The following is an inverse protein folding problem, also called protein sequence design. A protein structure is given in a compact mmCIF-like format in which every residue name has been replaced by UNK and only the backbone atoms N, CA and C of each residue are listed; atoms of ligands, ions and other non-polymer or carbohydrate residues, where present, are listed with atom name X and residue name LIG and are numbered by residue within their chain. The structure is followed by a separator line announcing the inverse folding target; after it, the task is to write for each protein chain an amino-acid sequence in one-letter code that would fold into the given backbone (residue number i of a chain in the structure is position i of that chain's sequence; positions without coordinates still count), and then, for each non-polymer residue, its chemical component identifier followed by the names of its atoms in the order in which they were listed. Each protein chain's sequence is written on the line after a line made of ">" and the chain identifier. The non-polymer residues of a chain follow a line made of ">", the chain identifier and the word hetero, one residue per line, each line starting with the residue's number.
data_IF_026306132899
#
_entry.id   IF_026306132899
#
_cell.length_a   1.000
_cell.length_b   1.000
_cell.length_c   1.000
_cell.angle_alpha   90.00
_cell.angle_beta   90.00
_cell.angle_gamma   90.00
#
_symmetry.space_group_name_H-M   'P 1'
#
loop_
_entity.id
_entity.type
_entity.pdbx_description
1 polymer ?
#
# COMPACT_ATOMS: atom_id res chain seq x y z
N UNK A 1 -7.74 -59.63 -11.53
CA UNK A 1 -7.85 -58.42 -11.65
C UNK A 1 -6.11 -57.96 -12.07
N UNK A 2 -5.55 -58.12 -13.12
CA UNK A 2 -4.67 -57.74 -14.18
C UNK A 2 -4.08 -56.50 -13.47
N UNK A 3 -2.66 -56.91 -13.24
CA UNK A 3 -1.79 -55.80 -12.99
C UNK A 3 -1.75 -54.31 -13.91
N UNK A 4 -1.90 -55.05 -15.19
CA UNK A 4 -1.47 -53.76 -16.49
C UNK A 4 -2.92 -53.14 -16.35
N UNK A 5 -3.83 -53.28 -15.79
CA UNK A 5 -5.11 -52.06 -15.73
C UNK A 5 -5.07 -50.90 -15.17
N UNK A 6 -4.58 -51.69 -13.39
CA UNK A 6 -4.08 -50.27 -12.14
C UNK A 6 -3.51 -49.74 -12.78
N UNK A 7 -2.12 -49.78 -13.42
CA UNK A 7 -1.40 -48.95 -14.14
C UNK A 7 -1.90 -47.88 -15.04
N UNK A 8 -2.64 -48.52 -16.26
CA UNK A 8 -3.25 -47.69 -17.05
C UNK A 8 -4.16 -46.74 -16.25
N UNK A 9 -4.76 -47.04 -15.28
CA UNK A 9 -5.83 -45.88 -14.26
C UNK A 9 -4.81 -45.16 -13.87
N UNK A 10 -3.83 -45.01 -13.14
CA UNK A 10 -2.88 -44.36 -12.74
C UNK A 10 -2.56 -43.48 -13.59
N UNK A 11 -2.03 -43.71 -14.72
CA UNK A 11 -1.37 -42.45 -15.64
C UNK A 11 -2.37 -41.68 -15.58
N UNK A 12 -3.98 -42.33 -16.30
CA UNK A 12 -4.82 -41.51 -16.81
C UNK A 12 -5.22 -41.08 -15.76
N UNK A 13 -5.31 -40.97 -14.31
CA UNK A 13 -5.64 -40.36 -13.05
C UNK A 13 -4.27 -39.15 -13.25
N UNK A 14 -3.33 -39.22 -13.21
CA UNK A 14 -2.24 -38.23 -13.43
C UNK A 14 -1.99 -37.41 -14.56
N UNK A 15 -1.99 -37.98 -15.44
CA UNK A 15 -2.41 -37.17 -16.51
C UNK A 15 -3.19 -36.14 -16.79
N UNK A 16 -5.06 -36.22 -15.94
CA UNK A 16 -5.78 -35.32 -15.99
C UNK A 16 -5.31 -34.14 -14.75
N UNK A 17 -4.83 -34.98 -13.98
CA UNK A 17 -4.18 -33.59 -12.61
C UNK A 17 -3.37 -33.05 -13.79
N UNK A 18 -2.66 -33.11 -14.09
CA UNK A 18 -1.31 -32.39 -15.10
C UNK A 18 -2.17 -31.50 -15.67
N UNK A 19 -3.31 -32.05 -16.36
CA UNK A 19 -3.98 -31.04 -17.35
C UNK A 19 -4.54 -29.54 -16.78
N UNK A 20 -5.38 -29.90 -15.69
CA UNK A 20 -6.51 -29.20 -14.99
C UNK A 20 -5.40 -28.34 -14.36
N UNK A 21 -4.01 -28.62 -13.85
CA UNK A 21 -3.02 -27.68 -13.26
C UNK A 21 -2.20 -26.51 -14.37
N UNK A 22 -2.18 -27.20 -15.61
CA UNK A 22 -1.68 -26.35 -16.59
C UNK A 22 -2.75 -25.00 -17.18
N UNK A 23 -4.03 -25.97 -16.54
CA UNK A 23 -4.69 -24.40 -17.56
C UNK A 23 -5.13 -23.68 -16.79
N UNK A 24 -5.12 -24.23 -15.11
CA UNK A 24 -4.92 -23.11 -14.02
C UNK A 24 -4.07 -21.94 -13.80
N UNK A 25 -3.00 -22.82 -14.64
CA UNK A 25 -1.17 -21.79 -14.54
C UNK A 25 -1.61 -20.49 -15.70
N UNK A 26 -2.21 -20.78 -16.67
CA UNK A 26 -2.18 -20.20 -17.82
C UNK A 26 -3.26 -18.96 -18.13
N UNK A 27 -4.08 -19.07 -17.21
CA UNK A 27 -4.88 -17.49 -16.86
C UNK A 27 -4.63 -16.54 -15.66
N UNK A 28 -2.79 -16.35 -15.75
CA UNK A 28 -2.69 -15.06 -15.88
C UNK A 28 -2.44 -14.61 -16.64
N UNK A 29 -3.59 -13.55 -16.86
CA UNK A 29 -4.20 -12.13 -17.91
C UNK A 29 -2.78 -11.77 -18.08
N UNK A 30 -2.26 -11.88 -19.78
CA UNK A 30 -1.33 -10.88 -20.24
C UNK A 30 -1.22 -9.28 -19.27
N UNK A 31 -0.09 -8.59 -19.13
CA UNK A 31 0.17 -7.74 -18.41
C UNK A 31 -0.70 -6.17 -19.53
N UNK A 32 -1.59 -5.91 -18.94
CA UNK A 32 -2.31 -4.64 -19.46
C UNK A 32 -1.42 -3.79 -19.97
N UNK A 33 -2.01 -3.20 -20.98
CA UNK A 33 -1.17 -1.44 -21.50
C UNK A 33 -1.16 -0.72 -20.79
N UNK A 34 -2.68 -0.26 -20.49
CA UNK A 34 -2.75 0.84 -19.55
C UNK A 34 -3.01 0.23 -18.36
N UNK A 35 -2.11 0.92 -16.98
CA UNK A 35 -2.46 0.61 -16.12
C UNK A 35 -3.86 1.05 -14.99
N UNK A 36 -4.08 2.15 -15.96
CA UNK A 36 -5.81 3.09 -15.64
C UNK A 36 -6.83 1.96 -15.73
N UNK A 37 -6.83 0.67 -16.74
CA UNK A 37 -8.09 -0.12 -17.25
C UNK A 37 -7.86 -0.95 -15.99
N UNK A 38 -9.23 -1.46 -15.55
CA UNK A 38 -9.26 -2.06 -14.35
C UNK A 38 -9.08 -3.58 -15.00
N UNK A 39 -8.26 -4.73 -14.28
CA UNK A 39 -8.43 -6.09 -14.70
C UNK A 39 -9.31 -6.52 -14.02
N UNK A 40 -10.41 -7.08 -15.21
CA UNK A 40 -11.68 -7.63 -14.51
C UNK A 40 -11.38 -9.45 -14.55
N UNK A 41 -11.55 -9.70 -13.23
CA UNK A 41 -11.23 -10.66 -12.81
C UNK A 41 -12.17 -11.02 -11.56
N UNK A 42 -12.99 -9.94 -11.69
CA UNK A 42 -14.55 -9.98 -10.47
C UNK A 42 -15.56 -9.65 -11.29
N UNK A 43 -16.74 -9.68 -10.65
CA UNK A 43 -17.60 -9.33 -10.71
C UNK A 43 -17.75 -7.57 -11.03
N UNK A 44 -18.24 -7.38 -11.93
CA UNK A 44 -18.07 -5.87 -12.50
C UNK A 44 -18.60 -4.88 -11.38
N UNK A 45 -19.61 -5.40 -11.02
CA UNK A 45 -20.04 -4.54 -10.04
C UNK A 45 -18.98 -4.03 -8.68
N UNK A 46 -18.66 -5.05 -7.97
CA UNK A 46 -17.58 -5.24 -6.88
C UNK A 46 -15.75 -4.37 -7.32
N UNK A 47 -16.05 -4.58 -8.57
CA UNK A 47 -14.98 -3.73 -9.13
C UNK A 47 -14.58 -2.52 -9.31
N UNK A 48 -16.26 -1.98 -9.98
CA UNK A 48 -16.50 -0.49 -10.19
C UNK A 48 -16.30 0.02 -8.44
N UNK A 49 -17.15 -0.64 -7.43
CA UNK A 49 -17.40 -0.15 -6.18
C UNK A 49 -15.93 0.53 -5.73
N UNK A 50 -14.81 -0.65 -5.93
CA UNK A 50 -13.84 -1.15 -5.07
C UNK A 50 -12.48 0.33 -5.81
N UNK A 51 -12.53 0.61 -7.39
CA UNK A 51 -11.98 1.42 -7.71
C UNK A 51 -12.90 2.94 -8.21
N UNK A 52 -13.41 2.96 -8.07
CA UNK A 52 -14.48 4.11 -8.20
C UNK A 52 -13.68 5.11 -7.10
N UNK A 53 -13.27 6.60 -8.07
CA UNK A 53 -13.16 7.55 -7.02
C UNK A 53 -14.72 8.01 -5.99
N UNK A 54 -14.26 8.39 -4.65
CA UNK A 54 -15.70 8.54 -3.73
C UNK A 54 -16.13 9.98 -4.95
N UNK A 55 -17.40 10.14 -4.73
CA UNK A 55 -17.62 11.56 -4.72
C UNK A 55 -16.95 12.43 -3.26
N UNK A 56 -16.57 13.51 -3.90
CA UNK A 56 -15.35 14.34 -2.41
C UNK A 56 -16.46 14.85 -1.45
N UNK A 57 -16.06 14.22 -0.65
CA UNK A 57 -17.08 14.80 0.89
C UNK A 57 -17.91 13.71 1.37
N UNK A 58 -18.22 12.88 0.30
CA UNK A 58 -18.99 11.91 0.85
C UNK A 58 -19.10 11.02 2.19
N UNK A 59 -17.87 10.71 2.13
CA UNK A 59 -17.59 9.55 3.38
C UNK A 59 -17.49 10.60 4.49
N UNK A 60 -18.28 11.47 4.57
CA UNK A 60 -18.17 12.29 5.71
C UNK A 60 -18.75 11.67 7.41
N UNK A 61 -18.57 11.82 8.05
CA UNK A 61 -19.45 11.31 9.15
C UNK A 61 -19.68 12.06 10.34
N UNK A 62 -20.53 12.72 9.80
CA UNK A 62 -21.57 13.82 10.82
C UNK A 62 -20.06 14.84 10.88
N UNK A 63 -19.91 15.50 11.88
CA UNK A 63 -18.55 16.76 11.95
C UNK A 63 -17.11 16.79 11.56
N UNK A 64 -17.18 15.01 11.28
CA UNK A 64 -15.97 14.58 11.48
C UNK A 64 -15.34 15.03 10.23
N UNK A 65 -13.54 15.28 10.51
CA UNK A 65 -13.08 15.59 8.89
C UNK A 65 -12.70 14.72 8.32
N UNK A 66 -12.23 14.68 7.11
CA UNK A 66 -12.06 14.22 5.88
C UNK A 66 -10.57 14.22 5.58
N UNK A 67 -9.98 13.18 5.14
CA UNK A 67 -8.18 13.10 4.29
C UNK A 67 -8.15 13.09 3.36
N UNK A 68 -8.47 13.73 2.81
CA UNK A 68 -8.05 13.75 0.73
C UNK A 68 -7.09 13.48 0.46
N UNK A 69 -6.80 12.15 0.13
CA UNK A 69 -5.29 12.01 -0.72
C UNK A 69 -5.55 12.38 -2.49
N UNK A 70 -4.90 13.19 -2.66
CA UNK A 70 -4.37 13.58 -4.14
C UNK A 70 -3.47 13.11 -4.64
N UNK A 71 -2.88 12.45 -5.88
CA UNK A 71 -1.91 11.88 -6.16
C UNK A 71 -2.32 10.83 -7.92
N UNK A 72 -1.06 10.08 -8.17
CA UNK A 72 -1.06 9.36 -9.31
C UNK A 72 -1.29 8.50 -9.10
N UNK A 73 -0.65 7.33 -10.08
CA UNK A 73 -0.67 5.57 -10.09
C UNK A 73 -0.19 5.23 -8.51
N UNK A 74 0.55 5.36 -8.31
CA UNK A 74 1.38 4.93 -7.34
C UNK A 74 0.64 5.43 -5.80
N UNK A 75 -0.15 6.25 -5.55
CA UNK A 75 -1.14 6.61 -4.39
C UNK A 75 -2.50 6.01 -4.88
N UNK A 76 -2.84 5.73 -6.00
CA UNK A 76 -4.30 5.15 -6.26
C UNK A 76 -4.96 4.05 -5.41
N UNK A 77 -6.31 3.76 -6.23
CA UNK A 77 -7.18 2.52 -4.85
C UNK A 77 -6.76 1.47 -6.59
N UNK A 78 -6.44 0.23 -6.09
CA UNK A 78 -6.26 -0.72 -7.04
C UNK A 78 -7.68 -1.44 -6.98
N UNK A 79 -7.75 -2.66 -7.75
CA UNK A 79 -8.71 -3.28 -8.12
C UNK A 79 -8.90 -4.60 -7.45
N UNK A 80 -10.35 -5.00 -6.78
CA UNK A 80 -9.98 -6.26 -6.13
C UNK A 80 -9.38 -7.33 -6.49
N UNK A 81 -8.24 -7.46 -4.88
CA UNK A 81 -7.02 -8.90 -5.08
C UNK A 81 -6.13 -8.73 -6.24
N UNK A 82 -6.02 -7.76 -6.95
CA UNK A 82 -5.05 -7.40 -7.94
C UNK A 82 -4.49 -5.94 -8.41
N UNK A 83 -4.53 -5.25 -7.42
CA UNK A 83 -4.51 -3.64 -7.62
C UNK A 83 -4.63 -3.66 -8.91
N UNK A 84 -5.96 -3.46 -9.89
CA UNK A 84 -5.61 -3.02 -11.13
C UNK A 84 -4.11 -3.30 -11.81
N UNK A 85 -4.59 -4.83 -12.33
CA UNK A 85 -2.88 -5.10 -12.98
C UNK A 85 -2.04 -6.01 -11.94
N UNK A 86 -2.45 -5.88 -10.90
CA UNK A 86 -1.43 -6.13 -9.27
C UNK A 86 -0.37 -4.78 -9.02
N UNK A 87 -1.07 -3.86 -9.36
CA UNK A 87 -0.56 -2.77 -9.39
C UNK A 87 -1.31 -1.88 -8.47
N UNK A 88 -0.40 -1.35 -6.82
CA UNK A 88 -1.40 -0.96 -6.15
C UNK A 88 -0.80 0.70 -5.11
N UNK A 89 -1.61 1.59 -5.07
CA UNK A 89 -1.15 2.45 -4.64
C UNK A 89 -1.34 2.26 -3.50
N UNK A 90 -0.47 3.50 -2.39
CA UNK A 90 -0.59 3.26 -0.87
C UNK A 90 -1.61 4.10 -0.65
N UNK A 91 -2.14 4.97 -0.95
CA UNK A 91 -3.16 5.46 -0.26
C UNK A 91 -4.52 4.55 -0.40
N UNK A 92 -4.33 3.39 -1.07
CA UNK A 92 -5.66 2.29 -0.80
C UNK A 92 -5.57 1.71 0.71
N UNK A 93 -4.37 1.56 1.17
CA UNK A 93 -3.87 1.22 2.56
C UNK A 93 -4.40 2.14 3.74
N UNK A 94 -4.00 3.60 3.33
CA UNK A 94 -3.99 4.47 3.66
C UNK A 94 -5.05 4.55 4.85
N UNK A 95 -6.36 4.21 4.80
CA UNK A 95 -7.75 4.48 6.23
C UNK A 95 -7.11 2.91 7.02
N UNK A 96 -6.20 2.03 6.97
CA UNK A 96 -6.04 1.27 7.80
C UNK A 96 -5.44 1.70 8.92
N UNK A 97 -4.10 3.04 8.82
CA UNK A 97 -3.92 3.25 9.88
C UNK A 97 -4.25 4.51 10.87
N UNK A 98 -5.76 5.04 10.11
CA UNK A 98 -6.42 5.75 11.15
C UNK A 98 -7.62 5.69 11.58
N UNK A 99 -7.92 5.78 12.97
CA UNK A 99 -9.20 5.89 13.28
C UNK A 99 -10.45 6.22 12.82
N UNK A 100 -11.03 5.66 12.20
CA UNK A 100 -12.40 5.55 11.29
C UNK A 100 -13.40 6.14 12.07
N UNK A 101 -13.36 6.58 13.19
CA UNK A 101 -14.39 6.58 14.63
C UNK A 101 -14.21 8.26 14.05
N UNK A 102 -13.24 9.20 13.84
CA UNK A 102 -12.51 10.27 14.29
C UNK A 102 -12.48 10.73 12.85
N UNK A 103 -11.90 10.22 11.97
CA UNK A 103 -11.60 11.13 10.26
C UNK A 103 -11.49 9.72 9.64
N UNK A 104 -12.13 10.53 8.34
CA UNK A 104 -12.53 9.27 7.10
C UNK A 104 -11.42 9.85 6.16
N UNK A 105 -10.95 8.64 5.18
CA UNK A 105 -10.15 8.72 4.17
C UNK A 105 -10.15 8.84 3.13
N UNK A 106 -10.62 10.06 1.94
CA UNK A 106 -11.27 9.59 0.73
C UNK A 106 -9.65 9.91 -0.21
N UNK A 107 -9.59 8.55 -0.92
CA UNK A 107 -8.49 8.59 -1.83
C UNK A 107 -9.13 8.87 -3.35
N UNK A 108 -8.35 9.85 -3.93
CA UNK A 108 -8.85 10.98 -5.11
C UNK A 108 -7.67 10.59 -6.12
N UNK A 109 -6.71 9.77 -5.90
CA UNK A 109 -5.67 9.86 -7.07
C UNK A 109 -5.85 8.80 -7.92
N UNK A 110 -5.85 9.34 -8.94
CA UNK A 110 -5.42 9.03 -10.79
C UNK A 110 -4.43 8.46 -11.09
N UNK A 111 -4.49 7.04 -12.03
CA UNK A 111 -3.48 6.88 -12.58
C UNK A 111 -3.10 7.69 -13.64
N UNK A 112 -2.22 7.99 -14.25
CA UNK A 112 -1.40 8.69 -14.92
C UNK A 112 -1.68 10.26 -14.93
N UNK A 113 -1.95 10.92 -13.78
CA UNK A 113 -2.33 12.26 -13.65
C UNK A 113 -0.40 12.82 -13.11
N UNK A 114 -0.22 13.98 -13.73
CA UNK A 114 0.23 15.14 -13.43
C UNK A 114 -0.20 16.13 -12.48
N UNK A 115 0.93 16.49 -11.71
CA UNK A 115 0.39 17.98 -10.93
C UNK A 115 -0.50 18.85 -11.68
N UNK A 116 -0.42 19.39 -13.28
CA UNK A 116 -1.03 19.70 -14.26
C UNK A 116 -2.49 19.25 -14.63
N UNK A 117 -2.45 18.20 -15.27
CA UNK A 117 -3.52 16.88 -15.48
C UNK A 117 -4.79 16.98 -14.58
N UNK A 118 -3.95 16.41 -12.90
CA UNK A 118 -4.65 16.50 -11.80
C UNK A 118 -5.51 18.41 -11.36
N UNK A 119 -4.61 19.31 -11.49
CA UNK A 119 -5.42 20.25 -10.97
C UNK A 119 -6.21 20.75 -12.00
N UNK A 120 -6.46 20.65 -13.49
CA UNK A 120 -7.06 21.25 -14.49
C UNK A 120 -7.91 20.29 -14.39
N UNK A 121 -8.47 19.30 -14.68
CA UNK A 121 -9.19 18.00 -14.95
C UNK A 121 -10.60 17.69 -13.14
N UNK A 122 -9.57 17.35 -12.45
CA UNK A 122 -9.89 16.68 -11.24
C UNK A 122 -10.32 17.25 -9.84
N UNK A 123 -9.18 18.58 -10.04
CA UNK A 123 -8.80 19.34 -8.75
C UNK A 123 -10.43 20.11 -8.54
N UNK A 124 -10.81 20.61 -9.53
CA UNK A 124 -12.28 21.41 -9.52
C UNK A 124 -13.25 20.22 -8.62
N UNK A 125 -13.72 19.29 -9.09
CA UNK A 125 -14.73 18.22 -8.34
C UNK A 125 -14.18 17.55 -6.92
N UNK A 126 -12.58 17.58 -6.57
CA UNK A 126 -12.63 17.27 -5.25
C UNK A 126 -12.25 18.41 -4.39
N UNK A 127 -11.69 19.75 -4.71
CA UNK A 127 -11.95 20.83 -3.77
C UNK A 127 -13.73 21.44 -3.23
N UNK A 128 -14.28 20.58 -4.31
CA UNK A 128 -15.94 21.32 -3.87
C UNK A 128 -16.38 20.09 -2.40
N UNK A 129 -15.49 18.96 -2.43
CA UNK A 129 -16.22 18.29 -0.92
C UNK A 129 -15.35 18.79 -0.13
N UNK A 130 -13.45 19.88 -0.27
CA UNK A 130 -13.22 19.76 1.31
C UNK A 130 -14.08 21.22 1.80
N UNK A 131 -14.28 20.96 3.55
CA UNK A 131 -14.41 22.08 4.46
C UNK A 131 -13.46 22.39 5.37
N UNK A 132 -13.47 23.67 5.74
CA UNK A 132 -12.54 24.15 7.41
C UNK A 132 -12.66 22.32 8.25
N UNK A 133 -11.41 22.38 8.55
CA UNK A 133 -10.64 21.39 9.24
C UNK A 133 -10.49 19.90 8.88
N UNK A 134 -10.90 19.63 7.05
CA UNK A 134 -10.36 18.79 6.64
C UNK A 134 -9.13 18.90 6.20
N UNK A 135 -7.82 17.71 6.04
CA UNK A 135 -6.86 17.50 5.46
C UNK A 135 -6.42 16.83 3.87
N UNK A 136 -5.95 17.55 3.54
CA UNK A 136 -5.23 17.18 2.19
C UNK A 136 -3.85 16.83 1.83
N UNK A 137 -3.83 15.63 1.76
CA UNK A 137 -2.09 15.79 1.20
C UNK A 137 -1.97 15.10 -0.34
N UNK A 138 -0.83 15.75 -0.78
CA UNK A 138 -0.91 15.70 -2.27
C UNK A 138 0.61 15.58 -2.45
N UNK A 139 0.39 14.31 -3.68
CA UNK A 139 1.75 13.45 -3.93
C UNK A 139 1.65 13.30 -5.31
N UNK A 140 2.53 14.63 -6.43
CA UNK A 140 2.16 14.36 -7.68
C UNK A 140 3.50 14.79 -8.21
N UNK A 141 4.10 14.59 -9.65
CA UNK A 141 5.32 14.45 -10.10
C UNK A 141 5.93 13.52 -10.98
N UNK A 142 5.52 12.31 -10.10
CA UNK A 142 6.26 11.02 -11.27
C UNK A 142 5.70 10.78 -12.95
N UNK A 143 4.54 12.29 -13.76
CA UNK A 143 4.13 12.24 -14.65
C UNK A 143 4.17 13.48 -15.17
N UNK A 144 5.00 14.33 -14.29
CA UNK A 144 5.35 15.61 -15.20
C UNK A 144 6.01 15.77 -16.29
N UNK A 145 7.12 14.76 -16.42
CA UNK A 145 7.93 15.15 -17.43
C UNK A 145 6.91 14.72 -18.97
N UNK A 146 8.09 15.12 -19.29
CA UNK A 146 7.17 14.60 -20.99
C UNK A 146 6.58 16.06 -22.27
N UNK A 147 6.28 16.44 -23.27
CA UNK A 147 6.01 16.52 -23.93
C UNK A 147 4.48 17.76 -23.35
N UNK A 148 4.41 19.18 -23.60
CA UNK A 148 3.57 19.91 -23.19
C UNK A 148 1.86 19.55 -24.15
N UNK A 149 2.47 19.29 -25.40
CA UNK A 149 1.44 19.74 -26.33
C UNK A 149 0.83 18.35 -27.24
N UNK A 150 1.33 16.78 -26.78
CA UNK A 150 1.52 15.96 -27.51
C UNK A 150 1.37 14.79 -26.82
N UNK A 151 1.08 13.51 -27.24
CA UNK A 151 0.82 12.28 -26.61
C UNK A 151 -0.23 12.34 -24.90
N UNK A 152 0.60 12.14 -24.16
CA UNK A 152 -0.42 12.57 -23.18
C UNK A 152 -0.36 13.99 -22.33
N UNK A 153 -0.31 14.50 -23.15
CA UNK A 153 -0.09 16.25 -23.06
C UNK A 153 -0.30 16.38 -21.58
N UNK A 154 0.84 15.83 -20.66
CA UNK A 154 0.38 16.13 -19.24
C UNK A 154 1.93 16.68 -18.29
N UNK A 155 2.81 16.71 -19.39
CA UNK A 155 3.87 17.43 -18.60
C UNK A 155 3.79 19.00 -17.66
N UNK A 156 4.62 19.01 -17.09
CA UNK A 156 4.30 20.78 -16.25
C UNK A 156 5.67 21.43 -16.49
N UNK A 157 6.10 22.52 -16.68
CA UNK A 157 7.04 22.95 -17.19
C UNK A 157 8.08 22.98 -15.34
N UNK A 158 9.14 22.53 -15.60
CA UNK A 158 10.28 21.90 -14.66
C UNK A 158 10.15 23.18 -13.65
N UNK A 159 10.39 23.01 -12.15
CA UNK A 159 11.08 24.15 -11.58
C UNK A 159 9.53 24.70 -10.27
N UNK A 160 10.22 25.82 -9.73
CA UNK A 160 9.28 26.68 -8.76
C UNK A 160 8.65 27.89 -9.30
N UNK A 161 9.06 28.44 -10.21
CA UNK A 161 8.82 29.45 -10.88
C UNK A 161 7.33 29.75 -11.48
N UNK A 162 7.27 31.26 -11.88
CA UNK A 162 5.66 31.51 -12.41
C UNK A 162 5.82 31.57 -13.69
N UNK A 163 6.41 30.41 -14.42
CA UNK A 163 6.00 30.43 -15.81
C UNK A 163 5.29 29.74 -16.20
N UNK A 164 4.87 30.00 -17.26
CA UNK A 164 3.84 29.31 -18.36
C UNK A 164 3.69 29.79 -19.56
N UNK A 165 3.39 28.49 -20.26
CA UNK A 165 3.50 28.60 -21.97
C UNK A 165 2.18 28.10 -21.88
N UNK A 166 1.42 29.11 -23.60
CA UNK A 166 0.33 28.80 -24.53
C UNK A 166 1.10 27.69 -25.03
N UNK A 167 0.19 26.42 -25.07
CA UNK A 167 -0.14 25.02 -26.53
C UNK A 167 -1.10 25.05 -26.46
N UNK A 168 -1.46 24.16 -27.84
CA UNK A 168 -2.33 23.88 -28.69
C UNK A 168 -2.18 22.16 -28.40
N UNK A 169 -2.78 21.37 -27.90
CA UNK A 169 -3.14 19.78 -27.74
C UNK A 169 -2.82 19.33 -29.37
N UNK A 170 -1.92 18.58 -29.76
CA UNK A 170 -1.70 18.03 -30.96
C UNK A 170 -2.99 17.40 -31.17
N UNK A 171 -3.52 16.05 -30.84
CA UNK A 171 -4.46 15.40 -30.77
C UNK A 171 -5.87 16.03 -30.00
N UNK A 172 -6.04 16.59 -29.48
CA UNK A 172 -7.79 17.26 -29.15
C UNK A 172 -7.91 18.67 -30.06
N UNK A 173 -7.05 19.57 -30.29
CA UNK A 173 -7.09 21.12 -30.76
C UNK A 173 -7.22 21.80 -29.82
N UNK A 174 -7.66 21.47 -28.29
CA UNK A 174 -7.65 22.34 -26.92
C UNK A 174 -6.52 23.18 -26.97
N UNK A 175 -6.63 24.66 -26.57
CA UNK A 175 -6.06 25.62 -25.96
C UNK A 175 -5.83 25.43 -24.67
N UNK A 176 -4.46 25.42 -23.81
CA UNK A 176 -4.13 25.17 -22.30
C UNK A 176 -3.15 25.66 -22.11
N UNK A 177 -3.27 26.74 -21.28
CA UNK A 177 -2.03 27.77 -20.36
C UNK A 177 -1.02 26.22 -19.76
N UNK A 178 0.01 25.96 -19.75
CA UNK A 178 0.96 25.12 -19.04
C UNK A 178 1.71 25.84 -18.10
N UNK A 179 1.72 25.57 -16.37
CA UNK A 179 2.20 25.94 -15.76
C UNK A 179 3.81 25.25 -15.38
N UNK A 180 4.74 25.94 -14.33
CA UNK A 180 5.25 25.44 -14.14
C UNK A 180 4.86 24.32 -12.60
N UNK A 181 5.26 23.30 -12.58
CA UNK A 181 5.02 22.20 -11.43
C UNK A 181 4.69 22.83 -10.26
N UNK A 182 5.69 24.10 -9.65
CA UNK A 182 5.65 24.63 -8.35
C UNK A 182 4.30 25.57 -8.32
N UNK A 183 4.12 25.82 -9.54
CA UNK A 183 2.97 27.01 -9.54
C UNK A 183 1.95 26.29 -9.68
N UNK A 184 1.88 25.07 -9.80
CA UNK A 184 0.53 24.33 -9.90
C UNK A 184 0.14 23.57 -8.15
N UNK A 185 1.76 23.22 -7.80
CA UNK A 185 1.65 22.60 -6.44
C UNK A 185 1.21 24.23 -5.17
N UNK A 186 1.49 25.44 -5.53
CA UNK A 186 1.48 26.45 -4.88
C UNK A 186 -0.19 26.40 -4.84
N UNK A 187 -0.81 26.26 -6.46
CA UNK A 187 -2.37 26.13 -6.36
C UNK A 187 -3.01 25.55 -5.73
N UNK A 188 -2.44 24.50 -5.37
CA UNK A 188 -3.29 23.14 -4.51
C UNK A 188 -3.43 23.69 -2.87
N UNK A 189 -2.13 23.78 -2.78
CA UNK A 189 -2.07 24.40 -1.39
C UNK A 189 -2.96 26.06 -0.72
N UNK A 190 -2.55 27.31 -1.79
CA UNK A 190 -3.86 27.74 -1.65
C UNK A 190 -5.36 28.02 -2.15
N UNK A 191 -5.75 27.01 -2.64
CA UNK A 191 -7.26 26.74 -2.86
C UNK A 191 -7.51 25.88 -1.21
N UNK A 192 -7.52 24.61 -0.85
CA UNK A 192 -7.07 23.90 0.78
C UNK A 192 -7.24 25.37 1.60
N UNK A 193 -6.01 26.12 1.73
CA UNK A 193 -5.77 27.27 2.89
C UNK A 193 -7.07 28.10 2.79
N UNK A 194 -7.52 28.01 1.00
CA UNK A 194 -9.15 28.90 1.52
C UNK A 194 -10.20 28.55 1.49
N UNK A 195 -10.02 27.20 1.81
CA UNK A 195 -11.28 26.18 2.21
C UNK A 195 -11.11 25.82 3.90
N UNK A 196 -10.14 26.77 4.97
CA UNK A 196 -9.97 26.61 6.20
C UNK A 196 -9.58 25.70 6.49
N UNK A 197 -9.36 24.06 5.32
CA UNK A 197 -8.62 23.16 5.81
C UNK A 197 -7.09 23.05 5.33
N UNK A 198 -6.77 21.93 6.06
CA UNK A 198 -4.86 21.72 6.41
C UNK A 198 -3.86 20.74 5.00
N UNK A 199 -3.17 22.04 3.77
CA UNK A 199 -2.52 20.75 2.99
C UNK A 199 -1.24 20.46 3.85
N UNK A 200 -0.76 19.14 3.26
CA UNK A 200 -0.01 18.86 3.46
C UNK A 200 1.27 17.94 2.09
N UNK A 201 2.26 18.65 1.77
CA UNK A 201 2.72 18.04 0.39
C UNK A 201 4.18 17.32 0.53
N UNK A 202 4.02 16.06 -0.28
CA UNK A 202 4.53 14.75 -0.15
C UNK A 202 5.58 14.69 -0.82
N UNK A 203 6.48 14.40 -0.69
CA UNK A 203 7.60 13.81 -1.79
C UNK A 203 7.36 12.30 -2.60
N UNK A 204 7.77 12.10 -3.63
CA UNK A 204 7.09 10.98 -4.93
C UNK A 204 7.70 9.47 -3.91
N UNK A 205 6.89 8.92 -4.04
CA UNK A 205 7.29 7.24 -3.67
C UNK A 205 8.84 7.12 -4.04
N UNK A 206 9.65 6.36 -3.21
CA UNK A 206 10.71 5.50 -4.73
C UNK A 206 10.82 4.69 -5.73
N UNK A 207 11.15 4.66 -5.96
CA UNK A 207 11.82 3.87 -7.25
C UNK A 207 12.36 2.40 -7.16
N UNK A 208 11.94 1.18 -7.65
CA UNK A 208 13.17 0.07 -7.22
C UNK A 208 14.59 0.37 -8.86
N UNK A 209 14.80 1.44 -7.99
CA UNK A 209 16.18 2.05 -8.86
C UNK A 209 17.30 2.00 -7.75
N UNK A 210 18.39 1.40 -7.78
CA UNK A 210 19.76 1.50 -6.94
C UNK A 210 20.85 2.07 -7.63
N UNK A 211 21.31 3.09 -6.84
CA UNK A 211 22.80 3.67 -7.15
C UNK A 211 23.44 3.12 -8.44
N UNK A 212 23.85 1.83 -8.22
CA UNK A 212 24.56 1.19 -8.84
C UNK A 212 24.58 0.08 -8.58
N UNK A 213 24.87 -1.14 -9.58
CA UNK A 213 24.76 -2.87 -9.36
C UNK A 213 25.00 -3.28 -8.45
N UNK A 214 25.76 -3.00 -7.55
CA UNK A 214 26.51 -3.48 -6.02
C UNK A 214 25.86 -2.92 -4.95
N UNK A 215 25.65 -1.62 -5.27
CA UNK A 215 25.03 -0.44 -4.32
C UNK A 215 23.93 -1.27 -3.21
N UNK A 216 23.72 -0.54 -2.32
CA UNK A 216 22.86 -1.42 -0.98
C UNK A 216 21.86 0.31 -0.84
N UNK A 217 22.24 1.37 -1.74
CA UNK A 217 21.50 2.66 -1.32
C UNK A 217 20.56 2.88 -2.61
N UNK A 218 19.21 3.20 -2.35
CA UNK A 218 17.87 3.55 -3.30
C UNK A 218 18.42 4.94 -3.44
N UNK A 219 18.06 4.89 -5.10
CA UNK A 219 18.31 6.18 -5.90
C UNK A 219 16.95 7.24 -5.24
N UNK A 220 17.33 8.51 -4.40
CA UNK A 220 16.34 9.00 -4.15
C UNK A 220 15.72 9.73 -5.50
N UNK A 221 14.80 10.43 -5.69
CA UNK A 221 13.86 11.21 -6.44
C UNK A 221 13.71 12.53 -5.70
N UNK A 222 14.89 12.96 -4.60
CA UNK A 222 14.85 14.51 -4.36
C UNK A 222 15.06 15.41 -4.78
N UNK A 223 15.82 15.41 -5.89
CA UNK A 223 16.73 16.34 -6.96
C UNK A 223 15.90 17.18 -8.27
N UNK A 224 14.57 16.84 -8.15
CA UNK A 224 13.41 17.77 -8.60
C UNK A 224 12.46 17.69 -8.38
N UNK A 225 11.13 17.27 -8.58
CA UNK A 225 9.74 17.02 -8.13
C UNK A 225 9.83 16.92 -6.52
N UNK A 226 10.43 16.01 -5.87
CA UNK A 226 10.38 16.12 -4.23
C UNK A 226 11.40 17.35 -3.79
N UNK A 227 12.57 17.75 -4.28
CA UNK A 227 12.92 19.01 -4.14
C UNK A 227 11.61 20.12 -4.37
N UNK A 228 11.37 20.70 -5.32
CA UNK A 228 10.34 21.15 -5.47
C UNK A 228 9.18 21.16 -4.38
N UNK A 229 8.47 20.34 -4.10
CA UNK A 229 7.80 19.96 -3.21
C UNK A 229 7.60 20.72 -1.99
N UNK A 230 8.98 20.01 -1.67
CA UNK A 230 9.62 21.25 -0.32
C UNK A 230 9.42 22.41 -0.53
N UNK A 231 10.53 22.69 -1.28
CA UNK A 231 10.42 24.09 -1.79
C UNK A 231 9.68 24.82 -1.52
N UNK A 232 8.14 24.41 -1.83
CA UNK A 232 6.95 25.01 -2.29
C UNK A 232 5.86 24.88 -0.79
N UNK A 233 6.93 23.48 0.13
CA UNK A 233 5.77 24.08 0.95
C UNK A 233 6.61 24.65 2.01
N UNK A 234 7.33 24.78 2.35
CA UNK A 234 8.79 25.80 2.68
C UNK A 234 7.93 27.49 2.63
N UNK A 235 7.53 27.76 1.39
CA UNK A 235 7.65 28.82 0.80
C UNK A 235 5.98 29.19 1.26
N UNK A 236 5.07 28.32 1.20
CA UNK A 236 3.44 28.15 1.44
C UNK A 236 3.22 28.07 3.02
N UNK A 237 4.35 27.79 3.77
CA UNK A 237 4.50 27.50 5.62
C UNK A 237 3.47 26.32 5.49
N UNK A 238 3.23 25.31 4.99
CA UNK A 238 2.84 24.30 4.95
C UNK A 238 3.71 22.65 5.48
N UNK A 239 3.50 21.76 6.00
CA UNK A 239 4.36 20.16 6.18
C UNK A 239 4.35 19.93 4.97
N UNK A 240 5.62 19.36 5.17
CA UNK A 240 6.31 18.45 3.92
C UNK A 240 6.47 17.20 5.09
N UNK A 241 6.35 16.18 4.19
CA UNK A 241 7.00 14.68 4.47
C UNK A 241 7.43 14.41 3.54
N UNK A 242 9.36 13.59 3.67
CA UNK A 242 9.93 12.85 2.29
C UNK A 242 9.69 11.61 2.69
N UNK A 243 8.59 11.32 2.05
CA UNK A 243 7.76 9.85 1.81
C UNK A 243 9.31 9.33 1.11
N UNK A 244 9.92 9.64 0.01
CA UNK A 244 10.95 9.35 -0.36
C UNK A 244 11.86 8.30 0.28
N UNK A 245 12.53 9.21 0.84
CA UNK A 245 13.35 9.21 1.63
C UNK A 245 13.18 8.08 3.02
N UNK A 246 12.09 8.10 3.82
CA UNK A 246 11.27 7.42 4.81
C UNK A 246 11.25 5.73 4.07
N UNK A 247 10.55 6.18 2.76
CA UNK A 247 10.56 4.39 2.16
C UNK A 247 11.52 3.89 1.67
N UNK A 248 12.63 4.64 1.49
CA UNK A 248 13.76 4.54 0.58
C UNK A 248 14.82 3.69 1.24
N UNK A 249 14.69 4.29 2.61
CA UNK A 249 15.56 3.65 4.05
C UNK A 249 14.95 2.16 4.57
N UNK A 250 13.68 2.32 4.25
CA UNK A 250 12.97 0.75 4.42
C UNK A 250 13.84 -0.31 3.52
N UNK A 251 13.18 0.44 2.17
CA UNK A 251 13.69 -0.71 1.27
C UNK A 251 15.37 -0.89 1.20
N UNK A 252 16.15 -0.02 1.50
CA UNK A 252 17.20 -0.45 1.87
C UNK A 252 17.59 -1.78 2.72
N UNK A 253 16.80 -1.48 4.20
CA UNK A 253 16.59 -2.51 5.03
C UNK A 253 16.68 -3.80 4.53
N UNK A 254 15.53 -3.90 3.45
CA UNK A 254 15.06 -5.31 2.94
C UNK A 254 16.07 -5.90 1.97
N UNK A 255 16.71 -5.00 1.28
CA UNK A 255 17.76 -5.20 0.16
C UNK A 255 17.15 -5.92 -1.34
N UNK A 256 17.54 -5.52 -2.26
CA UNK A 256 17.24 -5.89 -3.23
C UNK A 256 16.65 -6.70 -3.43
N UNK A 257 16.60 -8.12 -2.98
CA UNK A 257 16.20 -9.36 -3.26
C UNK A 257 14.56 -9.11 -2.96
N UNK A 258 14.21 -8.38 -1.83
CA UNK A 258 12.96 -8.48 -0.91
C UNK A 258 12.21 -7.45 -1.62
N UNK A 259 13.15 -6.26 -2.16
CA UNK A 259 12.35 -5.08 -2.64
C UNK A 259 11.99 -5.30 -3.98
N UNK A 260 12.30 -6.45 -4.89
CA UNK A 260 12.05 -6.96 -6.32
C UNK A 260 10.35 -7.48 -6.34
N UNK A 261 10.31 -7.71 -5.00
CA UNK A 261 8.67 -8.31 -5.03
C UNK A 261 7.74 -7.34 -4.40
N UNK A 262 7.97 -6.24 -4.18
CA UNK A 262 7.54 -4.56 -3.68
C UNK A 262 6.92 -3.91 -5.02
N UNK A 263 7.46 -4.79 -6.35
CA UNK A 263 7.16 -4.25 -7.38
C UNK A 263 6.22 -5.11 -8.62
N UNK A 264 5.30 -4.92 -9.65
CA UNK A 264 4.80 -5.71 -9.96
C UNK A 264 5.43 -6.02 -11.38
N UNK A 265 5.40 -4.87 -12.12
CA UNK A 265 5.50 -4.86 -13.52
C UNK A 265 6.19 -4.25 -13.97
N UNK A 266 7.11 -3.32 -13.24
CA UNK A 266 7.99 -2.16 -13.45
C UNK A 266 8.67 -1.61 -12.57
N UNK A 267 9.52 -0.74 -12.29
CA UNK A 267 10.59 -0.29 -11.60
C UNK A 267 9.59 1.03 -10.24
N UNK A 268 7.89 1.38 -10.24
CA UNK A 268 8.06 2.42 -10.48
C UNK A 268 6.37 1.84 -9.41
N UNK A 269 5.60 1.58 -10.35
CA UNK A 269 4.07 0.82 -9.32
C UNK A 269 4.33 -0.21 -8.52
N UNK A 270 4.08 -0.35 -7.35
CA UNK A 270 4.03 -1.27 -6.74
C UNK A 270 2.95 -2.83 -6.26
N UNK A 271 3.95 -3.58 -6.15
CA UNK A 271 2.65 -4.35 -5.52
C UNK A 271 1.96 -4.49 -4.52
N UNK A 272 0.63 -4.90 -4.03
CA UNK A 272 0.58 -4.80 -2.55
C UNK A 272 1.06 -4.92 -1.55
N UNK A 273 1.89 -5.21 -1.26
CA UNK A 273 3.49 -4.94 -0.53
C UNK A 273 3.96 -4.03 -0.51
N UNK A 274 4.67 -3.62 -1.38
CA UNK A 274 5.20 -2.43 -1.70
C UNK A 274 3.90 -1.40 -1.42
N UNK A 275 2.79 -1.48 -1.70
CA UNK A 275 2.26 -0.01 -1.37
C UNK A 275 1.39 -0.17 0.08
N UNK A 276 1.76 -1.42 0.80
CA UNK A 276 1.41 -1.43 2.59
C UNK A 276 2.66 -0.36 3.17
N UNK A 277 3.91 -1.08 2.24
CA UNK A 277 5.19 -0.50 3.00
C UNK A 277 5.13 1.53 2.89
N UNK A 278 4.50 1.95 1.86
CA UNK A 278 4.92 3.19 1.41
C UNK A 278 3.44 3.72 2.20
N UNK A 279 2.19 3.07 2.52
CA UNK A 279 1.33 3.84 3.52
C UNK A 279 1.40 3.75 5.11
N UNK A 280 2.65 2.78 5.38
CA UNK A 280 3.34 2.42 6.83
C UNK A 280 4.22 4.13 6.81
N UNK A 281 4.88 3.93 5.97
CA UNK A 281 6.41 5.28 5.54
C UNK A 281 5.36 6.47 5.75
N UNK A 282 4.22 6.57 4.93
CA UNK A 282 3.77 8.02 4.88
C UNK A 282 2.31 8.67 6.30
N UNK A 283 2.15 7.18 7.20
CA UNK A 283 1.70 7.51 8.67
C UNK A 283 2.98 7.46 9.45
N UNK A 284 4.26 7.05 9.10
CA UNK A 284 5.49 7.24 9.97
C UNK A 284 5.83 8.55 10.29
N UNK A 285 5.88 9.22 8.30
CA UNK A 285 6.07 10.94 8.52
C UNK A 285 5.33 11.70 8.79
N UNK A 286 3.66 10.99 8.99
CA UNK A 286 2.84 11.75 10.10
C UNK A 286 3.01 12.03 11.08
N UNK A 287 3.19 10.65 11.62
CA UNK A 287 3.23 10.51 13.18
C UNK A 287 4.64 11.62 14.03
N UNK A 288 5.68 11.36 12.93
CA UNK A 288 6.97 11.95 13.39
C UNK A 288 7.35 13.09 13.30
N UNK A 289 6.56 13.77 12.43
CA UNK A 289 6.20 15.67 11.85
C UNK A 289 6.28 15.70 13.61
N UNK A 290 6.62 17.35 13.73
CA UNK A 290 6.95 17.83 14.97
C UNK A 290 5.45 19.05 14.77
N UNK A 291 4.66 18.66 15.66
CA UNK A 291 3.05 19.46 16.16
C UNK A 291 1.99 18.93 14.82
N UNK A 292 2.24 18.20 14.41
CA UNK A 292 1.15 17.82 12.76
C UNK A 292 -0.03 16.86 13.51
N UNK A 293 -0.67 17.86 13.88
CA UNK A 293 -2.14 17.63 14.48
C UNK A 293 -3.39 16.23 13.63
N UNK A 294 -2.61 16.45 12.75
CA UNK A 294 -3.26 15.01 11.78
C UNK A 294 -2.68 13.65 12.02
N UNK A 295 -1.60 13.64 13.08
CA UNK A 295 -1.47 12.67 14.03
C UNK A 295 -1.70 12.25 15.03
N UNK A 296 -2.83 12.81 15.30
CA UNK A 296 -3.84 12.54 16.70
C UNK A 296 -5.17 11.73 16.02
N UNK A 297 -5.29 11.54 14.88
CA UNK A 297 -6.36 10.41 14.29
C UNK A 297 -5.80 9.48 13.99
N UNK A 298 -4.23 9.19 13.92
CA UNK A 298 -3.34 7.83 13.88
C UNK A 298 -3.84 6.98 14.40
N UNK A 299 -4.09 5.57 14.33
CA UNK A 299 -4.46 4.81 15.35
C UNK A 299 -3.14 3.98 16.76
N UNK A 300 -2.99 4.09 17.34
CA UNK A 300 -1.93 3.53 18.20
C UNK A 300 -1.07 2.63 17.56
N UNK A 301 -0.02 2.59 17.33
CA UNK A 301 1.21 1.59 17.36
C UNK A 301 0.54 0.38 17.95
N UNK A 302 0.05 -0.67 17.43
CA UNK A 302 -0.28 -1.58 18.42
C UNK A 302 1.61 -2.59 18.47
N UNK A 303 1.57 -2.34 19.46
CA UNK A 303 3.02 -3.35 19.70
C UNK A 303 2.60 -4.81 20.46
N UNK A 304 2.62 -5.67 19.34
CA UNK A 304 2.25 -7.08 19.67
C UNK A 304 2.89 -7.57 20.51
N UNK A 305 2.68 -7.82 21.76
CA UNK A 305 2.97 -8.83 23.03
C UNK A 305 3.72 -10.03 22.32
N UNK A 306 5.39 -9.74 22.58
CA UNK A 306 6.11 -10.86 21.96
C UNK A 306 6.79 -12.12 22.96
N UNK A 307 6.06 -13.17 22.95
CA UNK A 307 6.72 -14.12 23.82
C UNK A 307 8.19 -14.65 23.54
N UNK A 308 9.31 -14.80 24.13
CA UNK A 308 10.21 -15.41 24.03
C UNK A 308 11.45 -14.55 23.67
N UNK A 309 12.45 -14.87 23.49
CA UNK A 309 14.11 -14.41 22.96
C UNK A 309 13.89 -14.11 21.86
N UNK A 310 14.07 -12.61 22.23
CA UNK A 310 14.82 -11.63 20.72
C UNK A 310 15.84 -12.76 20.23
N UNK A 311 16.08 -11.68 18.93
CA UNK A 311 17.03 -12.55 17.71
C UNK A 311 18.72 -11.96 19.33
N UNK A 312 19.22 -13.06 18.81
CA UNK A 312 20.56 -12.75 19.57
C UNK A 312 21.53 -12.89 18.33
N UNK A 313 23.14 -12.45 17.97
CA UNK A 313 23.68 -11.89 16.74
C UNK A 313 24.39 -13.16 16.49
N UNK A 314 24.37 -13.87 15.36
CA UNK A 314 24.50 -14.80 14.85
C UNK A 314 23.90 -16.35 15.08
N UNK A 315 22.49 -15.64 15.59
CA UNK A 315 21.42 -17.13 15.62
C UNK A 315 20.58 -17.09 14.90
N UNK A 316 19.75 -18.00 14.60
CA UNK A 316 18.80 -18.20 14.04
C UNK A 316 17.59 -17.54 14.56
N UNK A 317 16.36 -17.31 13.82
CA UNK A 317 14.84 -17.16 14.99
C UNK A 317 13.72 -18.43 14.37
N UNK A 318 13.35 -18.85 15.43
CA UNK A 318 11.50 -19.40 15.17
C UNK A 318 11.26 -18.47 15.25
N UNK A 319 10.02 -18.06 13.92
CA UNK A 319 9.07 -17.44 14.33
C UNK A 319 7.96 -18.26 14.81
N UNK A 320 6.94 -18.16 15.07
CA UNK A 320 6.07 -18.82 15.41
C UNK A 320 4.73 -17.85 14.78
N UNK A 321 4.12 -18.08 14.20
CA UNK A 321 2.47 -17.74 13.69
C UNK A 321 1.17 -18.04 13.30
N UNK A 322 0.41 -17.75 13.91
CA UNK A 322 -1.13 -18.78 14.12
C UNK A 322 -2.24 -17.81 14.45
N UNK A 323 -3.18 -18.73 15.10
CA UNK A 323 -4.61 -17.98 15.54
C UNK A 323 -4.53 -18.02 16.92
N UNK A 324 -5.46 -18.10 17.71
CA UNK A 324 -5.44 -18.74 19.49
C UNK A 324 -5.13 -19.85 19.51
N UNK A 325 -4.53 -21.02 18.87
CA UNK A 325 -4.61 -21.66 19.81
C UNK A 325 -2.66 -22.00 19.54
N UNK A 326 -2.00 -20.93 18.75
CA UNK A 326 -0.39 -20.68 18.76
C UNK A 326 -0.37 -19.10 19.74
N UNK A 327 -1.35 -18.94 19.89
CA UNK A 327 -1.17 -17.02 20.30
C UNK A 327 -0.46 -17.00 22.21
N UNK A 328 0.30 -15.44 22.78
CA UNK A 328 0.73 -15.40 23.33
C UNK A 328 -0.08 -15.72 24.90
N UNK A 329 0.52 -16.28 25.69
CA UNK A 329 -0.16 -16.19 27.00
C UNK A 329 -0.73 -14.64 27.62
N UNK A 330 -0.28 -13.72 27.44
CA UNK A 330 -0.23 -12.59 27.79
C UNK A 330 -1.70 -11.93 27.31
N UNK A 331 -1.85 -12.23 26.31
CA UNK A 331 -2.91 -12.34 25.77
C UNK A 331 -4.20 -12.51 26.11
N UNK A 332 -4.17 -13.72 27.14
CA UNK A 332 -5.32 -14.01 27.28
C UNK A 332 -5.67 -13.22 28.93
N UNK A 333 -6.94 -12.86 29.07
CA UNK A 333 -7.68 -12.32 30.38
C UNK A 333 -8.08 -13.67 31.15
N UNK A 334 -8.42 -14.94 30.48
CA UNK A 334 -9.28 -16.26 30.61
C UNK A 334 -8.80 -17.11 30.75
N UNK A 335 -7.19 -17.35 31.22
CA UNK A 335 -6.30 -18.72 31.26
C UNK A 335 -6.45 -19.64 29.57
N UNK A 336 -6.47 -18.84 28.62
CA UNK A 336 -6.65 -19.49 27.40
C UNK A 336 -5.26 -19.72 27.11
N UNK A 337 -4.25 -20.26 26.42
CA UNK A 337 -2.91 -20.11 26.25
C UNK A 337 -2.60 -21.23 24.82
N UNK A 338 -2.24 -20.66 23.69
CA UNK A 338 -1.82 -21.12 22.74
C UNK A 338 -0.09 -21.85 23.02
N UNK A 339 -0.04 -23.06 22.28
CA UNK A 339 1.28 -23.47 22.27
C UNK A 339 2.29 -22.58 21.49
N UNK A 340 2.45 -21.84 21.38
CA UNK A 340 3.54 -20.99 20.94
C UNK A 340 4.09 -20.30 22.06
N UNK A 341 3.25 -20.22 23.32
CA UNK A 341 3.46 -19.08 24.43
C UNK A 341 4.48 -20.42 24.95
N UNK A 342 4.93 -21.63 25.02
CA UNK A 342 5.91 -22.25 25.73
C UNK A 342 6.90 -23.00 24.99
N UNK A 343 6.50 -22.75 23.59
CA UNK A 343 7.46 -23.48 23.10
C UNK A 343 8.74 -23.05 22.78
N UNK A 344 9.30 -21.89 23.12
CA UNK A 344 10.56 -21.36 23.56
C UNK A 344 11.32 -22.21 24.70
N UNK A 345 10.87 -23.13 25.34
CA UNK A 345 10.98 -23.66 26.40
C UNK A 345 11.90 -24.66 25.71
N UNK A 346 11.50 -25.43 24.56
CA UNK A 346 11.90 -26.99 23.90
C UNK A 346 13.14 -26.38 23.17
N UNK A 347 13.57 -25.02 22.93
CA UNK A 347 14.91 -24.79 22.49
C UNK A 347 15.86 -24.38 23.32
N UNK A 348 17.29 -24.97 22.60
CA UNK A 348 18.40 -24.24 23.28
C UNK A 348 18.54 -22.77 23.33
N UNK A 349 17.89 -21.93 24.31
CA UNK A 349 18.41 -21.02 24.00
C UNK A 349 19.95 -19.96 23.78
N UNK A 350 20.44 -20.91 23.82
CA UNK A 350 22.17 -20.12 23.05
C UNK A 350 22.52 -19.98 21.98
N UNK A 351 21.53 -21.23 21.28
CA UNK A 351 21.99 -21.68 19.54
C UNK A 351 20.47 -21.07 18.84
N UNK A 352 19.38 -20.28 19.41
CA UNK A 352 18.15 -20.55 18.49
C UNK A 352 17.48 -19.73 19.60
N UNK A 353 17.35 -18.68 18.72
CA UNK A 353 15.63 -17.50 19.84
C UNK A 353 14.61 -17.99 18.67
N UNK A 354 13.44 -18.07 19.61
CA UNK A 354 12.28 -18.05 19.76
C UNK A 354 11.06 -16.82 20.07
N UNK A 355 10.29 -16.55 18.53
CA UNK A 355 9.58 -15.57 18.60
C UNK A 355 8.23 -15.67 18.39
N UNK A 356 7.04 -15.22 19.32
CA UNK A 356 5.80 -16.14 18.92
C UNK A 356 5.07 -14.45 18.50
N UNK A 357 4.14 -14.48 17.69
CA UNK A 357 4.01 -13.24 16.91
C UNK A 357 2.41 -13.71 16.49
N UNK A 358 2.11 -14.91 16.90
CA UNK A 358 0.17 -15.31 16.79
C UNK A 358 -0.75 -14.36 17.48
N UNK A 359 -1.61 -13.89 16.64
CA UNK A 359 -2.86 -13.12 17.44
C UNK A 359 -3.94 -14.50 17.30
N UNK A 360 -4.99 -14.02 18.41
CA UNK A 360 -6.02 -14.47 18.65
C UNK A 360 -7.32 -14.22 17.64
N UNK A 361 -7.72 -15.06 17.19
CA UNK A 361 -8.99 -14.63 16.51
C UNK A 361 -8.39 -14.22 15.14
N UNK A 362 -7.37 -14.45 14.20
CA UNK A 362 -6.82 -13.94 13.27
C UNK A 362 -6.98 -15.30 12.11
N UNK A 363 -7.46 -15.46 10.66
CA UNK A 363 -7.52 -16.63 9.80
C UNK A 363 -6.13 -15.83 9.30
N UNK A 364 -5.94 -16.89 8.14
CA UNK A 364 -4.53 -17.29 7.31
C UNK A 364 -4.76 -15.61 6.69
N UNK A 365 -6.00 -15.42 5.87
CA UNK A 365 -6.62 -14.02 5.47
C UNK A 365 -6.35 -12.73 6.28
N UNK A 366 -7.11 -12.48 7.21
CA UNK A 366 -6.60 -11.48 8.62
C UNK A 366 -5.33 -11.32 8.91
N UNK A 367 -4.44 -12.05 9.19
CA UNK A 367 -3.20 -12.04 9.72
C UNK A 367 -2.32 -11.30 8.38
N UNK A 368 -2.44 -11.73 6.85
CA UNK A 368 -1.63 -11.11 6.16
C UNK A 368 -2.39 -9.47 5.69
N UNK A 369 -3.64 -9.27 5.66
CA UNK A 369 -4.44 -8.71 5.28
C UNK A 369 -4.35 -7.09 6.42
N UNK A 370 -3.75 -7.61 7.51
CA UNK A 370 -3.57 -6.59 9.08
C UNK A 370 -1.69 -6.38 8.86
N UNK A 371 -1.41 -6.86 7.94
CA UNK A 371 0.50 -6.74 7.59
C UNK A 371 0.80 -7.23 8.76
N UNK A 372 0.55 -8.38 9.70
CA UNK A 372 1.56 -8.93 10.78
C UNK A 372 2.55 -9.43 10.21
N UNK A 373 1.97 -10.38 8.58
CA UNK A 373 3.23 -10.90 8.19
C UNK A 373 4.30 -10.07 7.79
N UNK A 374 4.36 -8.80 7.12
CA UNK A 374 5.00 -8.38 6.46
C UNK A 374 5.83 -8.01 7.52
N UNK A 375 5.59 -7.50 9.26
CA UNK A 375 6.72 -7.75 9.66
C UNK A 375 7.56 -8.47 10.08
N UNK A 376 7.14 -9.78 10.31
CA UNK A 376 7.73 -11.35 9.92
C UNK A 376 8.76 -11.40 8.70
N UNK A 377 8.00 -11.28 7.58
CA UNK A 377 8.81 -11.10 6.15
C UNK A 377 9.97 -10.30 6.57
N UNK A 378 9.81 -9.19 6.84
CA UNK A 378 11.01 -8.07 7.18
C UNK A 378 11.93 -8.10 7.79
N UNK A 379 11.95 -9.22 9.11
CA UNK A 379 12.56 -9.23 10.07
C UNK A 379 13.51 -10.96 9.57
N UNK A 380 13.23 -11.63 8.63
CA UNK A 380 13.36 -13.01 8.31
C UNK A 380 14.64 -13.01 7.84
N UNK A 381 16.10 -13.79 7.86
CA UNK A 381 17.13 -13.71 7.31
C UNK A 381 17.25 -14.89 7.09
N UNK A 382 18.21 -15.14 6.31
CA UNK A 382 18.77 -17.08 6.21
C UNK A 382 19.41 -17.48 6.88
N UNK A 383 18.64 -18.63 7.09
CA UNK A 383 18.73 -19.22 7.98
C UNK A 383 17.65 -19.84 9.20
N UNK A 384 16.89 -18.35 9.20
CA UNK A 384 15.50 -18.37 10.11
C UNK A 384 14.49 -19.60 9.54
N UNK A 385 13.66 -19.68 10.87
CA UNK A 385 12.35 -21.06 10.32
C UNK A 385 11.37 -19.77 10.39
N UNK A 386 9.84 -20.75 9.86
CA UNK A 386 9.06 -19.86 10.48
C UNK A 386 7.86 -21.08 10.29
N UNK A 387 7.58 -21.35 11.79
CA UNK A 387 6.10 -22.31 12.01
C UNK A 387 4.82 -21.07 11.91
N UNK A 388 3.95 -22.04 11.24
CA UNK A 388 2.45 -21.34 10.71
C UNK A 388 1.44 -22.50 10.65
N UNK A 389 0.85 -21.81 11.97
CA UNK A 389 -0.84 -22.77 12.20
C UNK A 389 -1.66 -21.81 11.81
N UNK A 390 -2.61 -21.89 10.75
CA UNK A 390 -3.70 -21.28 10.78
C UNK A 390 -4.78 -22.44 10.50
N UNK A 391 -5.99 -21.94 10.40
CA UNK A 391 -7.27 -22.82 10.17
C UNK A 391 -8.26 -22.65 10.84
N UNK A 392 -8.73 -22.20 12.29
CA UNK A 392 -9.89 -22.29 12.85
C UNK A 392 -10.36 -21.27 12.55
N UNK A 393 -9.81 -20.23 12.51
CA UNK A 393 -10.79 -18.98 11.86
C UNK A 393 -10.74 -18.52 10.38
N UNK A 394 -10.49 -19.74 9.51
CA UNK A 394 -10.70 -19.45 7.89
C UNK A 394 -12.26 -20.26 7.44
N UNK A 395 -12.29 -20.81 7.72
CA UNK A 395 -13.74 -21.05 7.61
C UNK A 395 -14.25 -20.45 7.75
N UNK A 396 -14.96 -20.71 6.43
CA UNK A 396 -15.68 -19.44 4.93
C UNK A 396 -16.94 -19.09 5.58
N UNK A 397 -17.36 -17.76 5.99
CA UNK A 397 -18.48 -17.11 5.91
C UNK A 397 -19.40 -17.67 4.74
N UNK A 398 -19.57 -18.39 3.76
CA UNK A 398 -20.50 -18.93 3.29
C UNK A 398 -21.45 -20.01 3.45
N UNK A 399 -21.22 -20.15 5.21
CA UNK A 399 -22.18 -20.76 5.98
C UNK A 399 -22.79 -19.93 7.00
N UNK A 400 -23.39 -19.06 6.94
CA UNK A 400 -23.85 -17.92 7.08
C UNK A 400 -25.20 -17.85 7.70
N UNK A 401 -25.63 -19.41 7.32
CA UNK A 401 -27.53 -19.61 7.73
C UNK A 401 -27.70 -20.85 8.35
N UNK A 402 -26.47 -21.66 8.05
CA UNK A 402 -27.05 -23.21 8.64
C UNK A 402 -26.13 -23.77 9.74
N UNK A 403 -24.87 -23.63 9.84
CA UNK A 403 -24.00 -24.07 10.70
C UNK A 403 -24.37 -23.63 12.31
N UNK A 404 -25.06 -23.28 12.57
CA UNK A 404 -25.97 -23.04 14.32
C UNK A 404 -26.61 -24.09 14.54
N UNK A 405 -27.26 -24.52 13.53
CA UNK A 405 -28.42 -26.07 14.05
C UNK A 405 -27.05 -27.25 14.00
N UNK A 406 -25.98 -27.61 13.80
CA UNK A 406 -25.50 -28.70 13.54
C UNK A 406 -24.91 -28.79 14.61
N UNK A 407 -24.65 -28.75 16.12
CA UNK A 407 -23.86 -28.98 17.42
C UNK A 407 -23.03 -30.10 17.33
N UNK A 408 -22.07 -30.09 16.86
CA UNK A 408 -20.79 -31.02 17.14
C UNK A 408 -19.77 -31.02 15.84
#
# INVERSE_FOLDING_TARGET
>A
MNKHTFYSYLILGMTFAFVFSAQAQNKVSAPMKDVNQVIDNTLDSLNKARTARPVAGSSRKGNNPILFLVGNSTMRTGTLGNGNNGQWGWGYYAGDYFDSDRITVENHALGGTSSRTFYNRFWPDVIKGVQAGDWVIIELGHNDNGPYDSGRARASIPGIGKDSLNVTIQETGVKETVYSYGEYMRRFVQDVKAKGAHPILFSLTPRNAWEDKDSTIITRVNQTFGLWAKQIAEEQEVPFIDLNDITASKFEKFGKEKVKYMFYLDRIHTSAFGAKVNAESATEGIRNYERLELANYLKPVEQDTITGSSRKEGCPVVFTIGDSTVKNKDDDKDGMWGWGSVIHELFDTERISVENHAKAGRSARTYLDEGRWDKIYHALQPGDFVLIQFGHNDACLLYTSDAADDGE
#
